data_IF_879989113092
#
_entry.id   IF_879989113092
#
_cell.length_a   1.000
_cell.length_b   1.000
_cell.length_c   1.000
_cell.angle_alpha   90.00
_cell.angle_beta   90.00
_cell.angle_gamma   90.00
#
_symmetry.space_group_name_H-M   'P 1'
#
loop_
_entity.id
_entity.type
_entity.pdbx_description
1 polymer ?
#
# COMPACT_ATOMS: atom_id res chain seq x y z
N UNK A 1 -0.50 -10.06 -13.14
CA UNK A 1 -0.19 -11.54 -12.53
C UNK A 1 -0.30 -10.65 -11.19
N UNK A 2 -1.11 -11.81 -10.00
CA UNK A 2 -1.13 -11.62 -8.98
C UNK A 2 0.62 -12.61 -7.79
N UNK A 3 0.93 -11.47 -6.84
CA UNK A 3 1.93 -11.89 -6.43
C UNK A 3 2.35 -10.68 -4.98
N UNK A 4 3.46 -10.91 -4.73
CA UNK A 4 4.15 -9.96 -4.15
C UNK A 4 5.40 -9.56 -3.88
N UNK A 5 5.90 -8.13 -3.99
CA UNK A 5 7.31 -7.71 -3.52
C UNK A 5 7.24 -8.06 -2.46
N UNK A 6 8.86 -8.47 -2.15
CA UNK A 6 9.48 -9.13 -0.53
C UNK A 6 10.24 -7.89 -0.14
N UNK A 7 10.45 -7.65 1.44
CA UNK A 7 11.76 -6.60 2.11
C UNK A 7 10.62 -5.53 1.90
N UNK A 8 8.92 -5.47 1.68
CA UNK A 8 8.44 -3.97 1.70
C UNK A 8 7.56 -4.34 2.60
N UNK A 9 6.75 -3.37 3.27
CA UNK A 9 5.04 -2.89 3.59
C UNK A 9 4.64 -2.07 2.78
N UNK A 10 2.96 -2.50 3.56
CA UNK A 10 2.25 -1.66 3.16
C UNK A 10 2.08 -0.44 3.85
N UNK A 11 1.35 0.50 4.05
CA UNK A 11 1.13 1.53 4.84
C UNK A 11 0.05 2.62 4.58
N UNK A 12 -1.02 3.16 5.06
CA UNK A 12 -1.93 4.58 5.11
C UNK A 12 -1.13 5.37 5.45
N UNK A 13 0.04 5.84 5.27
CA UNK A 13 0.88 6.82 5.46
C UNK A 13 1.12 7.61 4.37
N UNK A 14 0.27 7.60 3.42
CA UNK A 14 0.36 9.00 2.69
C UNK A 14 -0.93 9.53 2.40
N UNK A 15 -0.51 10.97 2.70
CA UNK A 15 -1.44 12.01 2.85
C UNK A 15 -2.18 11.87 1.47
N UNK A 16 -3.96 12.65 1.09
CA UNK A 16 -4.31 12.50 0.44
C UNK A 16 -5.09 13.68 0.16
N UNK A 17 -4.81 14.91 -0.69
CA UNK A 17 -5.32 16.19 -0.70
C UNK A 17 -6.45 16.49 -1.84
N UNK A 18 -6.30 15.58 -2.70
CA UNK A 18 -7.43 15.75 -3.98
C UNK A 18 -8.26 14.47 -4.53
N UNK A 19 -7.92 13.54 -3.83
CA UNK A 19 -8.77 11.96 -4.15
C UNK A 19 -9.34 11.97 -2.62
N UNK A 20 -9.09 11.21 -1.84
CA UNK A 20 -9.72 10.83 -0.55
C UNK A 20 -10.04 11.36 0.73
N UNK A 21 -9.37 13.02 0.35
CA UNK A 21 -10.01 14.18 1.24
C UNK A 21 -9.63 15.53 0.46
N UNK A 22 -9.23 16.62 1.12
CA UNK A 22 -9.32 17.67 0.82
C UNK A 22 -7.66 18.17 1.18
N UNK A 23 -7.37 19.37 0.65
CA UNK A 23 -6.39 19.71 1.19
C UNK A 23 -6.46 20.49 2.28
N UNK A 24 -7.50 21.24 3.18
CA UNK A 24 -8.40 21.22 4.73
C UNK A 24 -8.45 20.25 5.28
N UNK A 25 -8.75 19.07 5.07
CA UNK A 25 -9.12 17.67 5.29
C UNK A 25 -8.22 16.83 5.12
N UNK A 26 -7.22 15.81 4.63
CA UNK A 26 -6.03 14.94 3.66
C UNK A 26 -7.13 13.98 4.56
N UNK A 27 -7.10 12.78 3.31
CA UNK A 27 -7.16 11.58 3.91
C UNK A 27 -5.88 10.96 3.72
N UNK A 28 -5.98 9.95 4.37
CA UNK A 28 -4.56 8.84 4.29
C UNK A 28 -5.00 7.62 2.73
N UNK A 29 -4.45 7.55 1.88
CA UNK A 29 -3.51 6.37 1.23
C UNK A 29 -2.94 5.39 1.55
N UNK A 30 -2.47 4.39 0.63
CA UNK A 30 -1.30 3.56 0.48
C UNK A 30 -0.24 4.07 0.19
N UNK A 31 0.79 3.94 1.07
CA UNK A 31 2.07 3.80 0.11
C UNK A 31 2.98 2.57 0.28
N UNK A 32 3.92 2.04 -0.46
CA UNK A 32 4.98 0.87 0.00
C UNK A 32 5.68 1.75 0.79
N UNK A 33 6.42 1.19 1.84
CA UNK A 33 7.63 1.34 2.55
C UNK A 33 8.36 0.52 2.59
N UNK A 34 10.06 0.45 2.04
CA UNK A 34 11.02 -0.35 2.58
C UNK A 34 11.36 -0.69 3.64
N UNK A 35 11.78 -2.20 3.93
CA UNK A 35 12.01 -3.00 5.18
C UNK A 35 12.87 -2.23 6.05
N UNK A 36 13.80 -1.81 5.40
CA UNK A 36 15.67 -0.48 6.41
C UNK A 36 14.41 0.76 6.32
N UNK A 37 13.80 1.33 5.94
CA UNK A 37 12.66 2.65 6.36
C UNK A 37 11.81 1.92 7.15
N UNK A 38 11.24 1.19 7.00
CA UNK A 38 9.90 0.96 8.23
C UNK A 38 10.98 0.36 9.47
N UNK A 39 11.99 -0.24 9.48
CA UNK A 39 12.45 -0.52 10.78
C UNK A 39 12.85 0.64 11.22
N UNK A 40 13.04 2.04 11.01
CA UNK A 40 13.22 3.22 11.68
C UNK A 40 12.27 3.41 12.23
N UNK A 41 10.96 3.06 12.71
CA UNK A 41 9.60 3.79 13.05
C UNK A 41 9.02 1.87 13.70
N UNK A 42 8.50 2.79 14.95
CA UNK A 42 7.52 1.39 15.73
C UNK A 42 8.46 1.01 16.57
N UNK A 43 8.16 0.37 17.41
CA UNK A 43 8.59 -0.89 18.34
C UNK A 43 9.20 -1.95 17.83
N UNK A 44 10.01 -3.04 18.79
CA UNK A 44 10.89 -4.16 18.29
C UNK A 44 9.71 -5.03 18.32
N UNK A 45 8.75 -5.03 19.23
CA UNK A 45 7.40 -5.93 18.83
C UNK A 45 6.61 -6.12 17.54
N UNK A 46 6.65 -4.86 17.01
CA UNK A 46 6.25 -4.42 15.45
C UNK A 46 7.00 -5.00 14.86
N UNK A 47 8.00 -5.05 14.86
CA UNK A 47 9.08 -5.93 13.77
C UNK A 47 9.36 -7.15 13.60
N UNK A 48 9.30 -7.69 14.66
CA UNK A 48 9.30 -9.05 14.72
C UNK A 48 7.94 -9.67 14.20
N UNK A 49 6.69 -9.38 14.12
CA UNK A 49 5.59 -9.34 13.92
C UNK A 49 5.12 -9.22 12.20
N UNK A 50 6.29 -8.74 11.77
CA UNK A 50 5.90 -8.38 10.04
C UNK A 50 6.53 -9.01 9.15
N UNK A 51 5.45 -9.55 7.85
CA UNK A 51 5.99 -10.55 6.97
C UNK A 51 6.42 -9.60 5.78
N UNK A 52 6.97 -8.48 5.60
CA UNK A 52 7.58 -7.71 4.90
C UNK A 52 6.93 -8.38 3.75
N UNK A 53 6.11 -8.83 3.16
CA UNK A 53 5.70 -9.13 2.18
C UNK A 53 4.57 -7.75 1.45
N UNK A 54 4.42 -7.61 0.38
CA UNK A 54 3.28 -6.44 0.24
C UNK A 54 3.08 -7.16 -1.08
N UNK A 55 1.68 -7.89 -1.14
CA UNK A 55 0.96 -8.37 -1.76
C UNK A 55 0.23 -7.43 -3.32
N UNK A 56 0.35 -7.61 -3.88
CA UNK A 56 -0.17 -7.12 -5.34
C UNK A 56 -0.37 -7.71 -6.91
N UNK A 57 -0.63 -6.48 -7.86
CA UNK A 57 -0.80 -6.79 -9.09
C UNK A 57 0.16 -6.31 -9.89
N UNK A 58 1.28 -7.11 -10.80
CA UNK A 58 1.71 -6.73 -11.79
C UNK A 58 1.11 -6.73 -13.29
N UNK A 59 1.23 -5.48 -13.41
CA UNK A 59 0.53 -5.27 -15.25
C UNK A 59 1.69 -5.38 -15.85
N UNK A 60 1.54 -6.04 -17.44
CA UNK A 60 2.10 -6.29 -18.21
C UNK A 60 1.89 -4.77 -19.34
N UNK A 61 2.60 -3.80 -19.50
CA UNK A 61 2.61 -2.60 -20.69
C UNK A 61 2.67 -3.38 -22.26
N UNK A 62 1.62 -3.11 -23.49
CA UNK A 62 1.74 -3.03 -24.25
C UNK A 62 3.37 -2.78 -25.01
N UNK A 63 3.37 -3.60 -25.85
CA UNK A 63 4.77 -3.90 -26.71
C UNK A 63 4.36 -2.55 -27.62
N UNK A 64 5.57 -1.54 -27.47
CA UNK A 64 5.07 -0.07 -28.46
C UNK A 64 4.68 1.09 -27.52
N UNK A 65 3.98 0.94 -26.46
CA UNK A 65 3.79 1.84 -25.52
C UNK A 65 4.18 2.03 -24.28
N UNK A 66 5.71 1.39 -24.06
CA UNK A 66 6.20 1.48 -23.06
C UNK A 66 6.71 3.12 -22.69
N UNK A 67 7.36 4.23 -23.41
CA UNK A 67 7.58 5.04 -23.32
C UNK A 67 6.75 6.20 -23.09
N UNK A 68 5.38 6.19 -23.45
CA UNK A 68 4.52 6.22 -23.29
C UNK A 68 3.65 6.15 -22.04
N UNK A 69 3.64 4.89 -21.88
CA UNK A 69 2.74 4.75 -20.25
C UNK A 69 3.98 5.22 -19.23
N UNK A 70 5.08 4.78 -19.42
CA UNK A 70 5.71 5.63 -18.35
C UNK A 70 5.95 7.07 -17.78
N UNK A 71 6.06 7.34 -19.01
CA UNK A 71 5.75 9.19 -19.15
C UNK A 71 4.87 9.86 -18.26
N UNK A 72 3.42 8.73 -18.66
CA UNK A 72 2.36 9.14 -17.69
C UNK A 72 2.44 8.66 -16.53
N UNK A 73 3.14 7.77 -16.39
CA UNK A 73 2.84 7.29 -15.02
C UNK A 73 4.02 8.27 -14.10
N UNK A 74 5.15 8.38 -14.88
CA UNK A 74 6.28 9.89 -14.01
C UNK A 74 6.03 11.12 -13.33
N UNK A 75 4.58 11.40 -14.23
CA UNK A 75 4.16 12.65 -14.17
C UNK A 75 2.62 12.52 -13.29
N UNK A 76 2.36 11.44 -13.16
CA UNK A 76 1.44 10.98 -12.22
C UNK A 76 1.90 10.98 -10.36
N UNK A 77 2.96 9.80 -10.66
CA UNK A 77 3.98 10.09 -9.36
C UNK A 77 5.06 10.95 -8.90
N UNK A 78 5.03 12.58 -10.20
CA UNK A 78 5.97 13.60 -9.47
C UNK A 78 6.04 13.92 -8.55
N UNK A 79 5.40 13.62 -7.02
CA UNK A 79 5.49 14.07 -6.07
C UNK A 79 6.07 13.39 -4.97
N UNK A 80 7.75 12.94 -5.52
CA UNK A 80 8.02 12.54 -4.25
C UNK A 80 8.17 10.98 -4.49
N UNK A 81 8.06 10.17 -5.37
CA UNK A 81 8.22 8.97 -5.80
C UNK A 81 8.92 8.55 -6.43
N UNK A 82 9.80 7.51 -6.46
CA UNK A 82 10.79 6.85 -7.40
C UNK A 82 10.73 5.28 -7.45
N UNK A 83 11.29 4.90 -8.99
CA UNK A 83 11.51 3.67 -9.34
C UNK A 83 12.13 2.71 -8.71
N UNK A 84 11.66 1.51 -8.66
CA UNK A 84 12.67 0.61 -7.85
C UNK A 84 12.41 -0.85 -9.07
N UNK A 85 13.46 -1.18 -9.14
CA UNK A 85 13.14 -2.65 -9.63
C UNK A 85 12.86 -3.47 -8.71
N UNK A 86 12.27 -4.89 -8.79
CA UNK A 86 11.58 -5.73 -7.77
C UNK A 86 11.33 -7.16 -8.14
N UNK A 87 11.32 -8.26 -7.80
CA UNK A 87 10.88 -9.44 -8.59
C UNK A 87 9.75 -9.76 -7.44
N UNK A 88 8.82 -9.93 -8.48
CA UNK A 88 7.71 -10.50 -7.87
C UNK A 88 7.51 -12.25 -7.70
N UNK A 89 7.06 -12.35 -6.62
CA UNK A 89 6.81 -13.89 -5.74
C UNK A 89 5.78 -14.03 -5.89
N UNK A 90 5.06 -15.83 -6.13
CA UNK A 90 3.97 -16.20 -5.94
C UNK A 90 4.04 -16.63 -4.77
N UNK A 91 2.27 -16.80 -4.24
CA UNK A 91 1.72 -17.86 -3.28
C UNK A 91 2.36 -18.84 -3.23
N UNK A 92 3.49 -19.59 -2.34
CA UNK A 92 3.84 -20.98 -2.30
C UNK A 92 3.35 -21.59 -1.10
N UNK A 93 2.41 -22.68 -1.15
CA UNK A 93 1.69 -23.28 -0.49
C UNK A 93 2.12 -25.00 -0.06
N UNK A 94 3.49 -25.26 -0.61
CA UNK A 94 4.23 -26.21 -0.26
C UNK A 94 5.23 -26.30 0.14
N UNK A 95 5.83 -25.20 0.07
CA UNK A 95 7.15 -24.60 0.93
C UNK A 95 7.14 -23.38 1.70
N UNK A 96 6.26 -22.67 2.62
CA UNK A 96 6.75 -21.44 3.02
C UNK A 96 7.86 -20.65 3.09
N UNK A 97 9.22 -21.64 3.02
CA UNK A 97 10.37 -21.18 3.31
C UNK A 97 11.05 -21.02 1.75
N UNK A 98 10.40 -21.60 0.87
CA UNK A 98 11.06 -21.35 -0.50
C UNK A 98 10.33 -20.16 -1.37
N UNK A 99 10.77 -19.27 -1.58
CA UNK A 99 10.55 -18.12 -2.48
C UNK A 99 10.37 -18.15 -4.11
N UNK A 100 9.47 -18.78 -4.49
CA UNK A 100 9.42 -18.42 -6.01
C UNK A 100 9.19 -17.55 -7.00
N UNK A 101 9.59 -17.05 -7.66
CA UNK A 101 10.41 -15.52 -8.73
C UNK A 101 9.20 -15.76 -9.57
N UNK A 102 8.15 -15.13 -9.78
CA UNK A 102 7.31 -15.29 -10.41
C UNK A 102 7.37 -14.24 -11.91
N UNK A 103 8.22 -13.00 -11.59
CA UNK A 103 8.51 -12.30 -12.75
C UNK A 103 10.06 -11.29 -11.97
N UNK A 104 10.67 -11.16 -12.95
CA UNK A 104 11.78 -9.98 -12.67
C UNK A 104 12.08 -8.80 -13.17
N UNK A 105 12.72 -8.04 -12.72
CA UNK A 105 12.38 -6.53 -13.27
C UNK A 105 11.30 -5.51 -13.10
N UNK A 106 10.43 -6.28 -12.61
CA UNK A 106 8.99 -5.08 -12.43
C UNK A 106 9.49 -3.88 -11.54
N UNK A 107 8.94 -2.84 -12.67
CA UNK A 107 8.98 -1.43 -11.93
C UNK A 107 7.71 -1.34 -10.54
N UNK A 108 8.21 -0.65 -9.24
CA UNK A 108 7.20 -0.22 -8.45
C UNK A 108 7.65 1.12 -8.33
N UNK A 109 6.66 2.27 -8.22
CA UNK A 109 6.79 3.88 -7.56
C UNK A 109 6.74 2.97 -6.49
N UNK A 110 7.80 4.05 -5.14
CA UNK A 110 7.81 3.85 -3.99
C UNK A 110 7.77 5.22 -3.77
N UNK A 111 6.97 5.32 -2.41
CA UNK A 111 7.02 7.24 -1.86
C UNK A 111 8.25 7.41 -0.69
N UNK A 112 9.13 8.87 -0.89
CA UNK A 112 9.81 8.59 -0.26
C UNK A 112 10.03 9.29 1.07
N UNK A 113 10.52 9.02 2.30
CA UNK A 113 10.23 9.31 3.41
C UNK A 113 10.25 11.05 3.59
N UNK A 114 10.66 11.55 2.43
CA UNK A 114 10.69 13.11 2.06
C UNK A 114 10.15 13.59 1.80
N UNK A 115 8.82 12.81 1.11
CA UNK A 115 7.55 12.98 0.47
C UNK A 115 7.26 14.09 1.62
N UNK A 116 6.47 15.20 0.86
CA UNK A 116 5.52 16.21 1.57
C UNK A 116 4.24 15.93 2.11
N UNK A 117 4.05 14.63 1.45
CA UNK A 117 2.74 14.23 1.75
C UNK A 117 2.78 12.48 2.52
N UNK A 118 4.07 12.42 2.71
CA UNK A 118 4.17 11.13 3.81
C UNK A 118 3.83 11.83 5.13
N UNK A 119 2.77 11.30 5.78
CA UNK A 119 2.21 11.48 7.02
C UNK A 119 2.10 10.88 8.26
N UNK A 120 3.21 9.54 8.02
CA UNK A 120 3.79 8.77 8.63
C UNK A 120 4.56 8.90 10.19
N UNK A 121 5.71 7.95 10.68
CA UNK A 121 4.71 6.84 10.89
C UNK A 121 3.29 7.08 11.73
N UNK A 122 2.40 6.75 11.82
CA UNK A 122 0.85 6.74 12.65
C UNK A 122 0.39 5.45 12.54
N UNK A 123 -0.04 6.18 13.98
CA UNK A 123 -0.70 4.58 14.93
C UNK A 123 -2.12 4.09 13.97
N UNK A 124 -2.55 2.91 13.99
CA UNK A 124 -3.75 2.63 13.40
C UNK A 124 -4.89 3.32 13.76
N UNK A 125 -5.32 3.48 15.17
CA UNK A 125 -6.52 4.62 15.66
C UNK A 125 -6.43 6.09 15.12
N UNK A 126 -5.29 6.49 15.09
CA UNK A 126 -5.33 8.19 14.09
C UNK A 126 -5.92 7.93 12.71
N UNK A 127 -5.16 6.59 12.06
CA UNK A 127 -5.44 6.00 10.69
C UNK A 127 -6.69 6.32 10.85
N UNK A 128 -7.19 5.20 11.26
CA UNK A 128 -8.74 4.82 11.51
C UNK A 128 -9.77 5.88 11.51
N UNK A 129 -9.59 6.69 12.22
CA UNK A 129 -10.28 7.95 12.47
C UNK A 129 -10.43 8.93 11.21
N UNK A 130 -9.20 9.36 10.78
CA UNK A 130 -9.25 9.99 9.17
C UNK A 130 -9.70 9.32 8.28
N UNK A 131 -9.45 7.64 8.05
CA UNK A 131 -10.36 7.27 6.87
C UNK A 131 -11.80 6.62 6.91
N UNK A 132 -12.53 7.24 8.39
CA UNK A 132 -13.72 7.05 8.93
C UNK A 132 -14.40 7.82 8.39
N UNK A 133 -13.81 9.40 8.18
CA UNK A 133 -14.60 10.51 8.10
C UNK A 133 -14.37 11.15 6.94
N UNK A 134 -13.07 10.64 6.32
CA UNK A 134 -12.55 11.91 5.28
C UNK A 134 -13.32 11.38 3.77
N UNK A 135 -13.43 12.19 3.16
CA UNK A 135 -14.14 12.33 1.70
C UNK A 135 -13.84 13.51 0.65
N UNK A 136 -13.09 12.41 -0.16
CA UNK A 136 -12.36 13.47 -1.53
C UNK A 136 -13.10 13.56 -2.79
N UNK A 137 -12.80 14.46 -3.68
CA UNK A 137 -13.61 13.75 -5.34
C UNK A 137 -13.46 12.44 -5.80
N UNK A 138 -12.75 11.72 -5.12
CA UNK A 138 -13.22 10.27 -5.62
C UNK A 138 -13.93 9.60 -4.56
N UNK A 139 -14.64 9.93 -3.55
CA UNK A 139 -15.37 9.57 -3.04
C UNK A 139 -14.65 9.15 -1.76
N UNK A 140 -15.21 8.52 -0.52
CA UNK A 140 -15.11 8.30 0.71
C UNK A 140 -13.77 7.57 0.59
N UNK A 141 -12.87 7.64 1.65
CA UNK A 141 -11.82 7.30 2.08
C UNK A 141 -11.89 5.78 2.64
N UNK A 142 -12.78 5.66 3.48
CA UNK A 142 -13.68 4.19 3.91
C UNK A 142 -13.73 3.03 2.12
N UNK A 143 -14.02 3.70 1.45
CA UNK A 143 -14.39 3.37 0.32
C UNK A 143 -13.21 2.49 -0.62
N UNK A 144 -12.04 3.17 -0.12
CA UNK A 144 -10.97 3.15 -0.82
C UNK A 144 -10.30 1.78 0.14
N UNK A 145 -10.25 1.89 1.31
CA UNK A 145 -9.94 0.64 2.04
C UNK A 145 -10.84 -0.68 1.83
N UNK A 146 -12.07 -0.55 2.23
CA UNK A 146 -12.84 -1.41 2.01
C UNK A 146 -12.95 -2.37 0.12
N UNK A 147 -12.54 -1.38 -0.42
CA UNK A 147 -12.45 -1.85 -2.15
C UNK A 147 -10.66 -2.88 -1.98
N UNK A 148 -9.80 -2.46 -1.35
CA UNK A 148 -8.58 -2.72 -1.86
C UNK A 148 -8.53 -3.87 -1.00
N UNK A 149 -9.14 -4.19 0.62
CA UNK A 149 -8.86 -5.26 1.64
C UNK A 149 -9.93 -6.31 0.32
N UNK A 150 -11.12 -6.11 -0.14
CA UNK A 150 -11.62 -7.03 -0.64
C UNK A 150 -11.03 -7.41 -2.40
N UNK A 151 -10.10 -6.46 -2.97
CA UNK A 151 -9.25 -6.79 -3.89
C UNK A 151 -8.56 -7.71 -3.14
N UNK A 152 -7.82 -7.58 -2.83
CA UNK A 152 -6.25 -8.46 -1.77
C UNK A 152 -7.54 -9.98 -1.60
N UNK A 153 -8.56 -10.07 -0.74
CA UNK A 153 -8.82 -11.15 -0.16
C UNK A 153 -9.48 -12.05 -1.24
N UNK A 154 -9.95 -11.37 -2.18
CA UNK A 154 -10.57 -12.19 -3.58
C UNK A 154 -9.78 -13.51 -4.73
N UNK A 155 -8.47 -12.33 -4.51
CA UNK A 155 -6.99 -13.42 -4.99
C UNK A 155 -6.53 -14.13 -4.01
N UNK A 156 -6.48 -13.86 -2.25
CA UNK A 156 -5.77 -15.04 -1.78
C UNK A 156 -6.40 -14.94 -0.29
N UNK A 157 -6.35 -15.69 0.35
CA UNK A 157 -6.48 -15.63 1.78
C UNK A 157 -5.23 -15.22 2.48
N UNK A 158 -4.14 -15.50 2.42
CA UNK A 158 -2.88 -14.74 2.69
C UNK A 158 -2.26 -13.29 2.34
N UNK A 159 -2.94 -12.81 0.99
CA UNK A 159 -2.62 -11.32 1.06
C UNK A 159 -2.93 -10.24 1.65
N UNK A 160 -4.07 -10.23 2.27
CA UNK A 160 -3.83 -9.22 3.40
C UNK A 160 -3.13 -9.36 4.91
N UNK A 161 -2.22 -8.44 4.88
CA UNK A 161 -1.72 -8.44 5.59
C UNK A 161 -1.94 -8.10 7.40
N UNK A 162 -1.69 -7.86 8.34
CA UNK A 162 -2.00 -7.86 9.83
C UNK A 162 -2.26 -6.92 10.15
N UNK A 163 -1.59 -5.81 9.62
CA UNK A 163 -2.07 -4.09 9.70
C UNK A 163 -3.24 -3.84 8.39
N UNK A 164 -3.34 -4.01 7.75
CA UNK A 164 -4.93 -3.98 7.19
C UNK A 164 -5.86 -4.55 7.67
N UNK A 165 -5.78 -6.13 7.97
CA UNK A 165 -6.79 -6.60 8.85
C UNK A 165 -7.36 -5.85 9.85
N UNK A 166 -6.23 -5.46 10.87
CA UNK A 166 -6.61 -4.37 12.08
C UNK A 166 -7.19 -3.05 11.76
N UNK A 167 -6.50 -2.24 10.69
CA UNK A 167 -7.07 -0.80 10.31
C UNK A 167 -8.36 -1.27 9.87
N UNK A 168 -8.57 -2.33 9.07
CA UNK A 168 -10.50 -2.52 8.65
C UNK A 168 -11.67 -3.08 9.68
N UNK A 169 -10.31 -3.28 10.60
CA UNK A 169 -11.55 -3.47 11.68
C UNK A 169 -11.90 -2.07 12.94
N UNK A 170 -10.56 -1.39 13.10
CA UNK A 170 -10.90 0.10 13.86
C UNK A 170 -11.89 0.85 12.70
N UNK A 171 -11.72 0.58 11.39
CA UNK A 171 -12.68 1.67 10.93
C UNK A 171 -13.80 1.08 10.76
N UNK A 172 -14.18 -0.01 10.85
CA UNK A 172 -15.75 -0.41 10.73
C UNK A 172 -16.23 -0.16 12.03
N UNK A 173 -15.30 -0.49 13.07
CA UNK A 173 -16.27 -0.23 14.33
C UNK A 173 -15.99 1.35 14.43
N UNK A 174 -15.51 2.11 13.66
CA UNK A 174 -16.20 3.80 13.75
C UNK A 174 -17.40 4.06 13.02
N UNK A 175 -17.04 2.93 11.97
CA UNK A 175 -18.14 3.55 11.07
C UNK A 175 -19.89 2.56 11.81
N UNK A 176 -19.42 2.23 11.89
CA UNK A 176 -20.66 1.13 12.82
C UNK A 176 -21.31 1.59 14.25
N UNK A 177 -20.93 3.22 14.68
CA UNK A 177 -20.94 3.47 16.14
C UNK A 177 -21.61 5.01 15.46
N UNK A 178 -21.49 5.23 14.69
CA UNK A 178 -22.10 6.39 13.12
C UNK A 178 -23.67 5.95 12.74
#
# INVERSE_FOLDING_TARGET
MFGYIDGYVRRFWQMSHDHRGTEESPGFVVTVIERDVFLKYGDEDIHENEDFKCWGMAYKIKSGCEEEVLKHLDFREKDGYTIHKVKVYSEDFEDPSTKHVLLNDVIVYIGKEDNPSFGGPLDIPTVAQTIASSVGPSGSNYDYLINLVEALRSKSPSSLDKYLVQLNSEVSKIKGKN
#
